data_IF_849308094854
#
_entry.id   IF_849308094854
#
_cell.length_a   1.000
_cell.length_b   1.000
_cell.length_c   1.000
_cell.angle_alpha   90.00
_cell.angle_beta   90.00
_cell.angle_gamma   90.00
#
_symmetry.space_group_name_H-M   'P 1'
#
loop_
_entity.id
_entity.type
_entity.pdbx_description
1 polymer ?
#
# COMPACT_ATOMS: atom_id res chain seq x y z
N UNK A 1 -15.55 -77.74 -32.33
CA UNK A 1 -13.93 -76.53 -32.29
C UNK A 1 -14.21 -75.16 -31.38
N UNK A 2 -13.68 -75.48 -30.25
CA UNK A 2 -12.70 -74.91 -29.41
C UNK A 2 -12.63 -73.90 -29.73
N UNK A 3 -12.68 -72.73 -28.64
CA UNK A 3 -11.76 -71.94 -28.51
C UNK A 3 -11.13 -70.25 -29.06
N UNK A 4 -12.32 -68.95 -28.50
CA UNK A 4 -11.36 -68.23 -27.93
C UNK A 4 -11.89 -67.41 -27.12
N UNK A 5 -11.81 -66.97 -25.21
CA UNK A 5 -12.58 -65.50 -25.06
C UNK A 5 -11.27 -64.68 -25.10
N UNK A 6 -12.19 -63.38 -25.74
CA UNK A 6 -11.54 -62.03 -25.27
C UNK A 6 -12.04 -61.50 -24.10
N UNK A 7 -11.30 -61.58 -22.96
CA UNK A 7 -11.28 -60.68 -22.12
C UNK A 7 -11.14 -59.07 -22.74
N UNK A 8 -12.41 -58.10 -21.97
CA UNK A 8 -12.46 -56.88 -21.88
C UNK A 8 -12.11 -56.26 -20.32
N UNK A 9 -11.13 -55.64 -20.03
CA UNK A 9 -10.95 -55.16 -18.80
C UNK A 9 -12.09 -53.45 -19.15
N UNK A 10 -12.82 -53.24 -17.97
CA UNK A 10 -13.73 -52.23 -17.98
C UNK A 10 -13.24 -51.61 -16.90
N UNK A 11 -11.86 -50.56 -17.11
CA UNK A 11 -10.97 -49.26 -16.38
C UNK A 11 -12.93 -48.38 -15.77
N UNK A 12 -12.71 -48.82 -14.23
CA UNK A 12 -13.83 -47.76 -13.72
C UNK A 12 -12.78 -46.25 -13.33
N UNK A 13 -13.30 -45.51 -14.15
CA UNK A 13 -13.02 -44.06 -13.56
C UNK A 13 -13.78 -43.40 -12.20
N UNK A 14 -13.49 -43.26 -11.09
CA UNK A 14 -13.44 -42.66 -10.22
C UNK A 14 -13.07 -41.06 -10.42
N UNK A 15 -14.17 -40.50 -10.33
CA UNK A 15 -14.50 -39.26 -10.53
C UNK A 15 -14.48 -38.74 -9.13
N UNK A 16 -13.12 -37.99 -8.82
CA UNK A 16 -13.02 -37.22 -8.36
C UNK A 16 -13.59 -35.67 -8.07
N UNK A 17 -14.53 -35.76 -7.17
CA UNK A 17 -15.36 -34.43 -7.52
C UNK A 17 -14.52 -33.05 -6.39
N UNK A 18 -14.53 -32.25 -7.13
CA UNK A 18 -13.65 -30.95 -6.47
C UNK A 18 -13.98 -30.74 -5.37
N UNK A 19 -12.88 -30.58 -4.68
CA UNK A 19 -13.22 -30.34 -3.30
C UNK A 19 -13.55 -29.02 -3.10
N UNK A 20 -14.32 -28.77 -2.40
CA UNK A 20 -14.98 -27.22 -1.81
C UNK A 20 -13.97 -26.77 -1.00
N UNK A 21 -13.40 -25.45 -1.57
CA UNK A 21 -12.44 -24.32 -1.37
C UNK A 21 -12.88 -23.81 0.31
N UNK A 22 -11.86 -24.52 1.20
CA UNK A 22 -11.75 -24.38 2.55
C UNK A 22 -12.58 -23.02 2.90
N UNK A 23 -13.47 -22.74 3.82
CA UNK A 23 -13.99 -21.48 4.75
C UNK A 23 -11.95 -21.28 5.37
N UNK A 24 -11.78 -20.03 4.49
CA UNK A 24 -10.70 -19.63 5.04
C UNK A 24 -11.02 -18.74 6.18
N UNK A 25 -10.82 -18.40 7.21
CA UNK A 25 -11.16 -18.00 8.68
C UNK A 25 -10.68 -16.83 8.06
N UNK A 26 -11.74 -15.72 8.25
CA UNK A 26 -11.48 -14.17 8.13
C UNK A 26 -10.38 -13.93 8.72
N UNK A 27 -9.04 -13.24 7.73
CA UNK A 27 -7.82 -13.29 8.34
C UNK A 27 -7.81 -11.10 8.08
N UNK A 28 -7.18 -10.30 8.96
CA UNK A 28 -6.48 -8.91 8.97
C UNK A 28 -5.56 -8.92 8.34
N UNK A 29 -4.74 -9.94 8.41
CA UNK A 29 -3.01 -10.22 8.20
C UNK A 29 -2.71 -10.17 6.54
N UNK A 30 -1.93 -9.15 6.34
CA UNK A 30 -1.73 -8.16 4.95
C UNK A 30 -2.55 -6.75 4.83
N UNK A 31 -3.21 -6.67 5.56
CA UNK A 31 -4.40 -5.37 5.44
C UNK A 31 -3.86 -4.32 6.58
N UNK A 32 -4.64 -3.21 5.98
CA UNK A 32 -4.50 -1.77 6.97
C UNK A 32 -6.18 -1.59 7.05
N UNK A 33 -6.49 -1.48 8.08
CA UNK A 33 -7.62 -0.54 8.18
C UNK A 33 -7.66 0.60 9.60
N UNK A 34 -8.58 1.61 8.83
CA UNK A 34 -8.97 3.04 9.36
C UNK A 34 -10.51 3.29 10.51
N UNK A 35 -10.15 3.87 11.44
CA UNK A 35 -11.68 3.81 11.88
C UNK A 35 -12.46 4.35 11.36
N UNK A 36 -13.65 4.33 11.20
CA UNK A 36 -14.42 4.84 10.75
C UNK A 36 -16.02 5.30 11.80
N UNK A 37 -15.88 4.56 12.73
CA UNK A 37 -16.66 4.91 13.90
C UNK A 37 -15.90 4.75 15.48
N UNK A 38 -16.40 5.30 16.60
CA UNK A 38 -15.92 4.94 17.78
C UNK A 38 -17.04 5.09 18.50
N UNK A 39 -17.86 4.28 19.54
CA UNK A 39 -18.65 4.63 20.38
C UNK A 39 -17.95 4.10 21.90
N UNK A 40 -18.04 5.27 22.47
CA UNK A 40 -17.83 4.81 24.05
C UNK A 40 -16.48 6.24 24.22
N UNK A 41 -15.46 6.35 24.74
CA UNK A 41 -14.62 7.31 25.15
C UNK A 41 -14.26 7.77 23.42
N UNK A 42 -14.16 8.67 23.13
CA UNK A 42 -13.83 8.93 21.74
C UNK A 42 -12.24 9.35 21.39
N UNK A 43 -11.65 9.29 20.38
CA UNK A 43 -10.10 9.13 19.80
C UNK A 43 -10.13 11.02 20.00
N UNK A 44 -9.06 11.52 20.76
CA UNK A 44 -8.72 12.56 20.90
C UNK A 44 -8.73 13.45 20.00
N UNK A 45 -9.24 14.25 19.43
CA UNK A 45 -8.86 14.85 17.78
C UNK A 45 -9.63 14.41 16.86
N UNK A 46 -10.63 13.40 17.19
CA UNK A 46 -11.25 12.93 16.36
C UNK A 46 -10.43 11.60 15.52
N UNK A 47 -9.13 11.17 15.79
CA UNK A 47 -8.35 10.29 15.00
C UNK A 47 -8.16 10.66 13.42
N UNK A 48 -8.30 9.40 12.31
CA UNK A 48 -8.51 8.13 13.05
C UNK A 48 -7.45 7.48 13.50
N UNK A 49 -7.94 6.02 14.31
CA UNK A 49 -7.02 5.08 14.59
C UNK A 49 -6.46 4.34 13.19
N UNK A 50 -5.33 4.13 12.65
CA UNK A 50 -4.98 3.02 11.53
C UNK A 50 -4.17 2.14 12.49
N UNK A 51 -4.68 0.59 11.71
CA UNK A 51 -3.83 -0.43 12.15
C UNK A 51 -3.52 -1.40 10.72
N UNK A 52 -2.42 -1.18 10.70
CA UNK A 52 -2.02 -2.14 9.72
C UNK A 52 -1.15 -3.91 10.25
N UNK A 53 -1.26 -4.61 9.42
CA UNK A 53 -1.08 -5.74 9.79
C UNK A 53 -0.17 -6.48 9.16
N UNK A 54 1.11 -7.27 9.48
CA UNK A 54 2.07 -7.86 8.28
C UNK A 54 3.00 -9.03 9.35
N UNK A 55 3.13 -9.34 8.61
CA UNK A 55 4.29 -10.49 9.07
C UNK A 55 4.00 -11.32 10.83
N UNK A 56 2.88 -11.13 11.16
CA UNK A 56 2.09 -11.52 12.45
C UNK A 56 2.64 -10.04 13.45
N UNK A 57 2.55 -9.25 12.91
CA UNK A 57 2.99 -7.62 13.68
C UNK A 57 1.86 -6.59 13.36
N UNK A 58 1.49 -5.93 14.47
CA UNK A 58 0.94 -5.01 14.35
C UNK A 58 1.67 -3.77 14.19
N UNK A 59 1.21 -2.93 13.54
CA UNK A 59 1.35 -1.17 13.51
C UNK A 59 0.41 -0.53 13.53
N UNK A 60 0.47 0.51 14.68
CA UNK A 60 -0.37 1.72 15.08
C UNK A 60 -0.18 2.73 14.92
N UNK A 61 -1.50 3.34 15.18
CA UNK A 61 -1.40 5.00 14.68
C UNK A 61 -2.33 5.75 15.38
N UNK A 62 -2.87 6.55 15.96
CA UNK A 62 -3.91 7.62 16.21
C UNK A 62 -3.67 8.82 16.64
N UNK A 63 -2.17 9.84 16.67
CA UNK A 63 -2.15 10.83 16.99
C UNK A 63 -0.68 11.13 16.13
N UNK A 64 0.40 10.49 17.00
CA UNK A 64 1.15 11.53 16.67
C UNK A 64 2.64 10.76 16.93
N UNK A 65 2.41 9.49 17.98
CA UNK A 65 3.63 8.52 17.50
C UNK A 65 3.27 7.14 16.94
N UNK A 66 4.02 6.54 16.25
CA UNK A 66 4.02 4.92 15.84
C UNK A 66 4.18 4.16 16.63
N UNK A 67 3.44 3.32 16.98
CA UNK A 67 3.52 2.08 17.80
C UNK A 67 3.88 0.56 16.65
N UNK A 68 4.44 -0.14 17.11
CA UNK A 68 4.62 -1.53 16.75
C UNK A 68 4.93 -2.43 17.71
N UNK A 69 4.39 -3.53 17.24
CA UNK A 69 4.79 -4.86 18.38
C UNK A 69 4.09 -6.38 17.03
N UNK A 70 4.25 -7.32 18.09
CA UNK A 70 3.50 -8.66 17.77
C UNK A 70 2.23 -8.61 17.79
N UNK A 71 1.26 -9.12 16.83
CA UNK A 71 0.15 -9.29 16.82
C UNK A 71 -0.17 -10.68 17.09
N UNK A 72 -1.05 -11.10 18.57
CA UNK A 72 -1.89 -12.10 18.66
C UNK A 72 -3.25 -12.13 18.96
N UNK A 73 -3.81 -12.63 17.46
CA UNK A 73 -5.34 -12.75 17.09
C UNK A 73 -5.90 -13.80 18.10
N UNK A 74 -5.24 -14.65 18.64
CA UNK A 74 -5.53 -16.19 19.41
C UNK A 74 -6.88 -15.98 20.32
N UNK A 75 -8.19 -16.70 20.48
CA UNK A 75 -8.93 -16.79 21.25
C UNK A 75 -9.85 -15.80 20.93
N UNK A 76 -9.95 -14.65 20.18
CA UNK A 76 -10.95 -13.64 20.12
C UNK A 76 -10.55 -12.31 19.95
N UNK A 77 -9.62 -12.21 20.69
CA UNK A 77 -8.92 -10.89 21.64
C UNK A 77 -7.38 -10.61 20.84
N UNK A 78 -7.34 -9.55 20.68
CA UNK A 78 -6.20 -8.88 19.86
C UNK A 78 -5.40 -8.51 21.41
N UNK A 79 -4.13 -9.18 21.23
CA UNK A 79 -3.12 -9.22 22.07
C UNK A 79 -1.65 -8.59 21.86
N UNK A 80 -1.30 -7.48 22.01
CA UNK A 80 0.09 -6.75 21.63
C UNK A 80 0.72 -5.79 22.92
N UNK A 81 2.02 -5.61 22.44
CA UNK A 81 2.84 -4.57 23.19
C UNK A 81 3.70 -3.83 22.55
N UNK A 82 3.18 -2.50 22.04
CA UNK A 82 3.68 -1.75 20.96
C UNK A 82 4.82 -0.97 21.48
N UNK A 83 5.51 -1.09 20.98
CA UNK A 83 6.69 -0.43 21.46
C UNK A 83 6.46 1.22 20.01
N UNK A 84 6.79 2.37 20.83
CA UNK A 84 6.59 3.30 20.46
C UNK A 84 7.41 4.34 20.06
N UNK A 85 6.90 5.27 18.88
CA UNK A 85 8.42 6.28 19.00
C UNK A 85 8.00 7.15 20.41
N UNK A 86 9.03 8.01 20.61
CA UNK A 86 8.97 9.15 21.91
C UNK A 86 8.45 10.73 21.00
N UNK A 87 8.04 11.13 20.24
CA UNK A 87 8.06 12.22 20.49
C UNK A 87 7.18 12.77 20.79
N UNK A 88 7.39 14.10 21.60
CA UNK A 88 7.00 15.14 22.46
C UNK A 88 5.75 16.12 21.83
N UNK A 89 4.31 15.41 21.77
CA UNK A 89 3.08 16.50 20.89
C UNK A 89 2.09 16.74 21.34
N UNK A 90 1.64 17.90 21.37
CA UNK A 90 0.48 18.60 22.48
C UNK A 90 -0.73 17.79 21.99
N UNK A 91 -1.52 18.25 22.73
CA UNK A 91 -2.98 17.91 22.78
C UNK A 91 -3.20 18.26 21.56
N UNK A 92 -4.36 17.79 20.86
CA UNK A 92 -5.11 16.42 21.14
C UNK A 92 -4.04 15.37 20.50
N UNK A 93 -3.00 15.30 19.76
CA UNK A 93 -2.25 14.33 19.46
C UNK A 93 -1.58 13.12 20.48
N UNK A 94 -1.01 14.10 20.88
CA UNK A 94 -0.53 13.14 22.73
C UNK A 94 -1.31 12.47 23.33
N UNK A 95 -2.43 13.21 23.24
CA UNK A 95 -3.66 11.88 23.80
C UNK A 95 -4.34 11.07 23.39
N UNK A 96 -4.58 11.36 22.02
CA UNK A 96 -4.57 10.40 20.92
C UNK A 96 -3.51 9.02 20.80
N UNK A 97 -2.49 9.14 21.60
CA UNK A 97 -1.43 8.40 21.44
C UNK A 97 -1.62 7.23 22.84
N UNK A 98 -1.88 8.27 23.88
CA UNK A 98 -2.03 7.64 25.09
C UNK A 98 -3.65 6.86 25.37
N UNK A 99 -4.94 7.67 24.32
CA UNK A 99 -5.84 6.47 23.97
C UNK A 99 -5.69 5.58 23.37
N UNK A 100 -4.88 5.40 22.32
CA UNK A 100 -4.99 3.73 21.56
C UNK A 100 -3.84 3.12 22.14
N UNK A 101 -2.85 3.44 23.25
CA UNK A 101 -2.12 2.77 24.01
C UNK A 101 -2.89 1.60 25.26
N UNK A 102 -3.64 2.40 25.97
CA UNK A 102 -4.98 2.41 26.79
C UNK A 102 -5.94 1.26 26.18
N UNK A 103 -5.97 1.46 24.84
CA UNK A 103 -7.50 0.35 24.03
C UNK A 103 -6.96 -0.89 23.90
N UNK A 104 -5.77 -0.63 23.08
CA UNK A 104 -5.00 -1.72 22.55
C UNK A 104 -3.95 -2.62 23.31
N UNK A 105 -3.59 -1.61 24.98
CA UNK A 105 -3.42 -2.68 25.61
C UNK A 105 -4.10 -3.43 26.46
N UNK A 106 -5.43 -3.16 26.60
CA UNK A 106 -6.75 -3.55 27.36
C UNK A 106 -7.47 -5.08 26.36
N UNK A 107 -6.46 -5.86 25.62
CA UNK A 107 -7.04 -6.78 24.56
C UNK A 107 -8.42 -6.92 24.59
N UNK A 108 -8.96 -6.01 23.09
CA UNK A 108 -10.15 -5.79 22.81
C UNK A 108 -10.30 -7.10 21.97
N UNK A 109 -11.70 -7.93 22.16
CA UNK A 109 -12.41 -8.56 21.30
C UNK A 109 -12.37 -8.09 20.11
N UNK A 110 -11.98 -9.26 18.87
CA UNK A 110 -11.85 -8.59 17.94
C UNK A 110 -12.82 -9.53 16.48
N UNK A 111 -13.68 -8.94 15.79
CA UNK A 111 -14.55 -9.77 14.70
C UNK A 111 -13.89 -9.07 13.54
N UNK A 112 -13.93 -10.09 12.39
CA UNK A 112 -13.82 -9.25 10.82
C UNK A 112 -14.60 -9.50 9.73
N UNK A 113 -15.49 -9.05 9.71
CA UNK A 113 -16.56 -9.37 8.53
C UNK A 113 -16.27 -8.87 7.22
N UNK A 114 -15.81 -9.35 6.05
CA UNK A 114 -15.31 -8.98 5.04
C UNK A 114 -14.08 -7.64 5.05
N UNK A 115 -14.54 -6.71 4.83
CA UNK A 115 -13.70 -5.77 5.41
C UNK A 115 -13.73 -4.43 6.13
N UNK A 116 -14.40 -5.08 7.66
CA UNK A 116 -14.72 -4.57 8.31
C UNK A 116 -14.29 -4.73 9.56
N UNK A 117 -13.28 -4.35 10.36
CA UNK A 117 -12.99 -4.93 11.61
C UNK A 117 -13.68 -4.59 12.85
N UNK A 118 -13.72 -5.14 13.42
CA UNK A 118 -14.52 -4.60 14.93
C UNK A 118 -13.46 -4.83 16.05
N UNK A 119 -13.48 -3.63 17.05
CA UNK A 119 -12.53 -3.97 18.29
C UNK A 119 -13.53 -3.63 19.25
N UNK A 120 -13.68 -4.38 20.44
CA UNK A 120 -14.58 -4.36 21.56
C UNK A 120 -14.09 -4.35 22.91
N UNK A 121 -14.03 -3.29 23.78
CA UNK A 121 -13.99 -4.17 25.01
C UNK A 121 -15.46 -3.68 25.97
N UNK A 122 -15.39 -4.12 27.11
CA UNK A 122 -16.49 -3.59 28.05
C UNK A 122 -16.86 -2.38 27.89
N UNK A 123 -16.63 -1.55 27.42
CA UNK A 123 -16.97 0.30 27.31
C UNK A 123 -16.66 0.70 26.15
N UNK A 124 -16.21 0.52 25.13
CA UNK A 124 -15.79 0.92 24.06
C UNK A 124 -15.94 -0.24 22.66
N UNK A 125 -16.46 0.47 21.79
CA UNK A 125 -16.06 -0.04 19.90
C UNK A 125 -15.66 0.47 19.59
N UNK A 126 -14.96 -0.08 18.68
CA UNK A 126 -14.13 0.63 17.37
C UNK A 126 -14.38 -0.04 15.97
N UNK A 127 -15.01 0.81 15.71
CA UNK A 127 -15.52 0.15 13.98
C UNK A 127 -13.99 0.78 12.89
N UNK A 128 -13.29 0.04 12.54
CA UNK A 128 -12.23 0.10 11.44
C UNK A 128 -13.03 -0.53 10.13
N UNK A 129 -12.70 0.34 8.82
CA UNK A 129 -12.77 -0.29 7.54
C UNK A 129 -11.48 -0.02 6.96
N UNK A 130 -11.11 -1.43 6.18
CA UNK A 130 -9.95 -1.43 5.12
C UNK A 130 -9.63 -0.09 4.42
N UNK A 131 -8.77 -0.27 4.25
CA UNK A 131 -8.35 0.96 3.87
C UNK A 131 -8.60 1.12 2.18
N UNK A 132 -8.36 -0.31 1.45
CA UNK A 132 -8.31 -0.22 0.56
C UNK A 132 -9.67 -0.33 -0.45
N UNK A 133 -10.69 -0.55 0.81
CA UNK A 133 -12.21 -0.29 0.39
C UNK A 133 -12.48 1.77 0.94
N UNK A 134 -11.58 2.20 1.37
CA UNK A 134 -11.77 3.52 1.79
C UNK A 134 -10.83 4.79 0.96
N UNK A 135 -9.86 4.27 0.15
CA UNK A 135 -9.59 4.87 -0.33
C UNK A 135 -8.72 3.89 -1.81
N UNK A 136 -9.41 3.49 -2.70
CA UNK A 136 -8.99 2.52 -3.46
C UNK A 136 -7.94 2.52 -4.64
N UNK A 137 -7.38 2.21 -4.85
CA UNK A 137 -6.04 2.11 -5.59
C UNK A 137 -6.13 2.80 -6.80
N UNK A 138 -5.59 3.94 -7.45
CA UNK A 138 -6.18 4.56 -8.62
C UNK A 138 -5.57 3.75 -9.78
N UNK A 139 -6.04 3.82 -11.21
CA UNK A 139 -5.18 2.52 -11.73
C UNK A 139 -4.07 3.46 -12.08
N UNK A 140 -2.44 2.43 -12.45
CA UNK A 140 -1.46 2.98 -12.94
C UNK A 140 -1.61 3.80 -14.60
N UNK A 141 -2.42 3.20 -15.21
CA UNK A 141 -2.63 3.80 -16.29
C UNK A 141 -3.57 4.32 -16.97
N UNK A 142 -3.48 5.91 -17.51
CA UNK A 142 -4.68 6.79 -17.67
C UNK A 142 -4.29 7.95 -16.50
N UNK A 143 -4.07 7.41 -15.47
CA UNK A 143 -4.24 8.57 -14.60
C UNK A 143 -2.92 9.78 -14.50
N UNK A 144 -2.82 10.56 -14.00
CA UNK A 144 -1.57 11.98 -13.99
C UNK A 144 -1.37 11.78 -12.94
N UNK A 145 0.22 11.20 -13.04
CA UNK A 145 0.85 11.50 -11.42
C UNK A 145 1.85 12.26 -11.26
N UNK A 146 1.73 12.89 -10.03
CA UNK A 146 2.65 13.97 -10.23
C UNK A 146 3.91 13.88 -8.66
N UNK A 147 4.95 13.61 -9.53
CA UNK A 147 6.71 13.64 -8.61
C UNK A 147 6.06 14.23 -7.22
N UNK A 148 6.29 13.54 -5.72
CA UNK A 148 5.89 14.51 -4.43
C UNK A 148 7.35 14.51 -3.82
N UNK A 149 8.43 13.21 -4.11
CA UNK A 149 9.28 12.92 -3.43
C UNK A 149 10.06 12.04 -4.45
N UNK A 150 12.02 11.90 -4.29
CA UNK A 150 12.84 11.72 -5.06
C UNK A 150 13.34 10.57 -3.82
N UNK A 151 13.70 9.66 -4.38
CA UNK A 151 14.28 8.56 -3.41
C UNK A 151 15.69 7.67 -3.92
N UNK A 152 16.72 8.00 -2.99
CA UNK A 152 17.74 7.35 -3.27
C UNK A 152 18.60 6.88 -1.86
N UNK A 153 18.65 5.17 -2.22
CA UNK A 153 19.25 4.52 -0.98
C UNK A 153 18.13 4.40 0.00
N UNK A 154 18.29 4.86 1.37
CA UNK A 154 16.97 5.21 2.02
C UNK A 154 16.68 6.69 2.39
N UNK A 155 17.34 7.67 1.42
CA UNK A 155 17.02 8.81 1.78
C UNK A 155 15.24 9.43 1.25
N UNK A 156 14.75 9.86 1.66
CA UNK A 156 13.85 10.21 1.21
C UNK A 156 13.82 11.83 0.47
N UNK A 157 13.65 12.35 -0.31
CA UNK A 157 14.24 14.07 -0.74
C UNK A 157 13.17 14.78 -1.42
N UNK A 158 12.57 16.23 -0.38
CA UNK A 158 12.35 16.64 -1.29
C UNK A 158 12.67 18.53 -1.23
N UNK A 159 11.97 18.56 -2.01
CA UNK A 159 12.60 20.98 -1.96
C UNK A 159 11.35 21.69 -2.63
N UNK A 160 11.66 22.78 -2.55
CA UNK A 160 10.90 23.97 -2.97
C UNK A 160 10.76 23.68 -4.35
N UNK A 161 12.20 23.40 -5.03
CA UNK A 161 12.39 23.31 -6.96
C UNK A 161 11.31 22.29 -7.18
N UNK A 162 11.14 21.05 -6.32
CA UNK A 162 10.22 20.03 -6.91
C UNK A 162 8.84 20.56 -7.11
N UNK A 163 8.24 21.13 -5.59
CA UNK A 163 7.03 21.33 -5.34
C UNK A 163 6.95 22.55 -6.38
N UNK A 164 7.63 23.55 -6.44
CA UNK A 164 7.08 24.06 -7.52
C UNK A 164 6.86 24.08 -9.00
N UNK A 165 7.98 23.11 -9.42
CA UNK A 165 8.18 22.60 -10.61
C UNK A 165 7.14 21.18 -11.45
N UNK A 166 6.54 20.82 -10.04
CA UNK A 166 5.32 19.54 -10.37
C UNK A 166 6.02 18.48 -11.36
N UNK A 167 7.16 17.99 -11.15
CA UNK A 167 7.43 17.40 -12.17
C UNK A 167 5.80 16.17 -12.45
N UNK A 168 5.65 15.62 -13.19
CA UNK A 168 4.96 14.23 -13.37
C UNK A 168 4.77 13.51 -14.80
N UNK A 169 3.77 12.56 -14.76
CA UNK A 169 3.98 11.69 -15.89
C UNK A 169 2.79 10.91 -15.93
N UNK A 170 2.75 10.44 -16.96
CA UNK A 170 1.15 9.43 -17.39
C UNK A 170 1.30 8.48 -18.03
N UNK A 171 0.78 7.02 -18.05
CA UNK A 171 1.15 5.93 -18.52
C UNK A 171 0.09 5.75 -19.43
N UNK A 172 0.02 6.08 -20.96
CA UNK A 172 -1.11 5.41 -21.81
C UNK A 172 -2.04 4.20 -22.13
N UNK A 173 -2.83 3.97 -22.52
CA UNK A 173 -3.28 2.48 -22.60
C UNK A 173 -2.88 1.93 -24.04
N UNK A 174 -2.10 2.71 -24.78
CA UNK A 174 -1.42 2.31 -26.12
C UNK A 174 0.09 2.35 -26.11
N UNK A 175 0.65 2.21 -24.73
CA UNK A 175 1.85 1.72 -24.10
C UNK A 175 3.07 3.39 -24.13
N UNK A 176 2.37 4.46 -24.42
CA UNK A 176 3.01 5.50 -24.37
C UNK A 176 2.88 5.92 -23.01
N UNK A 177 4.60 6.50 -22.64
CA UNK A 177 4.51 7.67 -21.18
C UNK A 177 4.93 8.69 -22.33
N UNK A 178 4.23 9.59 -21.20
CA UNK A 178 4.58 11.14 -21.61
C UNK A 178 4.84 11.72 -19.83
N UNK A 179 5.51 12.99 -19.91
CA UNK A 179 5.25 13.56 -18.63
C UNK A 179 5.90 15.31 -19.09
N UNK A 180 6.58 15.54 -17.97
CA UNK A 180 7.16 16.88 -17.57
C UNK A 180 7.95 16.44 -16.42
N UNK A 181 9.04 16.89 -16.24
CA UNK A 181 10.45 17.11 -15.43
C UNK A 181 10.32 17.90 -15.00
N UNK A 182 9.51 18.68 -15.01
CA UNK A 182 10.06 20.26 -14.13
C UNK A 182 10.68 21.11 -15.03
N UNK A 183 11.33 20.69 -16.14
CA UNK A 183 12.42 21.51 -17.13
C UNK A 183 12.01 20.94 -18.62
N UNK A 184 11.98 19.99 -18.54
CA UNK A 184 11.73 19.41 -20.48
C UNK A 184 10.32 18.55 -20.09
N UNK A 185 9.50 18.58 -21.18
CA UNK A 185 8.73 17.19 -21.89
C UNK A 185 9.34 16.34 -21.99
N UNK A 186 8.89 15.33 -21.55
CA UNK A 186 9.10 13.64 -22.03
C UNK A 186 8.53 12.85 -23.30
N UNK A 187 8.53 11.93 -24.15
CA UNK A 187 7.78 11.25 -24.16
C UNK A 187 8.15 9.79 -24.65
N UNK A 188 8.16 8.53 -24.66
CA UNK A 188 8.55 7.21 -24.78
C UNK A 188 7.59 6.18 -24.49
N UNK A 189 8.13 5.00 -24.40
CA UNK A 189 7.02 3.76 -24.02
C UNK A 189 7.45 2.92 -22.88
N UNK A 190 6.69 2.43 -22.09
CA UNK A 190 6.53 1.72 -21.38
C UNK A 190 5.78 0.32 -21.53
N UNK A 191 6.10 -0.41 -20.70
CA UNK A 191 5.57 -2.03 -20.99
C UNK A 191 5.23 -2.24 -19.49
N UNK A 192 4.08 -2.72 -19.33
CA UNK A 192 3.86 -2.86 -17.86
C UNK A 192 3.30 -4.81 -17.74
N UNK A 193 4.18 -5.46 -16.78
CA UNK A 193 4.12 -6.74 -16.46
C UNK A 193 3.68 -6.80 -15.38
N UNK A 194 2.59 -6.99 -15.14
CA UNK A 194 2.03 -7.39 -13.36
C UNK A 194 2.23 -5.98 -12.17
N UNK A 195 3.35 -6.07 -11.51
CA UNK A 195 4.19 -4.47 -11.30
C UNK A 195 4.98 -4.05 -11.42
N UNK A 196 5.62 -4.63 -12.48
CA UNK A 196 6.66 -4.19 -13.38
C UNK A 196 6.40 -3.30 -14.45
N UNK A 197 6.94 -2.01 -14.15
CA UNK A 197 7.12 -0.90 -15.44
C UNK A 197 8.26 -1.10 -16.19
N UNK A 198 8.56 -1.58 -17.32
CA UNK A 198 9.65 -1.09 -17.88
C UNK A 198 9.35 -0.30 -19.19
N UNK A 199 10.44 1.22 -18.79
CA UNK A 199 10.53 2.46 -19.47
C UNK A 199 11.49 1.66 -20.39
N UNK A 200 11.09 2.02 -21.95
CA UNK A 200 12.03 2.31 -22.99
C UNK A 200 13.22 3.56 -23.18
N UNK A 201 13.54 3.73 -23.76
CA UNK A 201 14.31 5.19 -24.61
C UNK A 201 13.60 5.85 -23.76
N UNK A 202 13.82 7.30 -23.38
CA UNK A 202 12.84 8.37 -23.26
C UNK A 202 13.21 9.23 -24.22
N UNK A 203 12.43 10.55 -24.80
CA UNK A 203 13.01 11.05 -25.65
C UNK A 203 12.61 12.75 -24.82
N UNK A 204 13.50 13.69 -24.72
CA UNK A 204 13.10 15.38 -24.14
C UNK A 204 12.81 16.16 -25.13
N UNK A 205 12.13 17.32 -24.70
CA UNK A 205 12.20 18.30 -25.30
C UNK A 205 11.78 19.69 -24.62
N UNK A 206 12.43 20.90 -24.95
CA UNK A 206 12.52 21.59 -24.12
C UNK A 206 13.62 22.52 -24.10
N UNK A 207 13.75 24.06 -23.59
CA UNK A 207 15.29 25.13 -23.60
C UNK A 207 15.80 24.11 -22.36
N UNK A 208 17.27 24.50 -22.25
CA UNK A 208 17.92 23.86 -21.73
C UNK A 208 17.66 24.46 -20.51
N UNK A 209 17.81 23.79 -19.48
CA UNK A 209 18.08 24.16 -17.98
C UNK A 209 18.86 23.98 -17.40
N UNK A 210 20.02 24.74 -16.51
CA UNK A 210 21.16 24.62 -15.84
C UNK A 210 20.44 24.63 -14.04
N UNK A 211 21.43 23.94 -13.31
CA UNK A 211 21.42 24.29 -11.98
C UNK A 211 20.08 23.39 -11.64
N UNK A 212 19.13 23.40 -10.30
CA UNK A 212 18.33 22.41 -9.36
C UNK A 212 16.92 21.84 -10.16
N UNK A 213 17.04 23.15 -11.24
CA UNK A 213 15.75 21.98 -12.16
C UNK A 213 16.73 20.75 -13.21
N UNK A 214 17.46 21.61 -13.70
CA UNK A 214 18.33 20.52 -14.46
C UNK A 214 18.97 18.84 -13.40
N UNK A 215 19.81 19.15 -12.29
CA UNK A 215 19.91 18.20 -11.62
C UNK A 215 18.41 17.31 -11.17
N UNK A 216 17.35 17.82 -11.27
CA UNK A 216 15.97 17.43 -10.27
C UNK A 216 15.67 16.48 -11.71
N UNK A 217 15.46 16.77 -13.22
CA UNK A 217 15.21 16.37 -14.60
C UNK A 217 16.02 14.99 -14.44
N UNK A 218 17.05 15.20 -14.46
CA UNK A 218 18.41 13.82 -14.49
C UNK A 218 17.69 12.93 -13.39
N UNK A 219 17.47 13.46 -12.14
CA UNK A 219 16.96 12.26 -10.82
C UNK A 219 15.77 11.50 -11.70
N UNK A 220 14.70 12.27 -12.50
CA UNK A 220 13.47 11.43 -12.42
C UNK A 220 13.77 10.21 -14.03
N UNK A 221 14.67 10.86 -14.77
CA UNK A 221 14.89 10.39 -15.68
C UNK A 221 15.38 9.06 -15.44
N UNK A 222 16.83 9.28 -14.66
CA UNK A 222 17.43 7.97 -14.41
C UNK A 222 16.27 6.86 -13.47
N UNK A 223 15.62 7.28 -12.67
CA UNK A 223 14.36 6.46 -12.02
C UNK A 223 13.32 5.77 -13.29
N UNK A 224 13.40 6.73 -14.43
CA UNK A 224 12.09 6.27 -15.63
C UNK A 224 13.02 5.57 -16.64
N UNK A 225 14.11 4.48 -16.08
CA UNK A 225 15.05 4.22 -17.32
C UNK A 225 15.09 2.58 -16.89
N UNK A 226 14.59 1.59 -18.05
CA UNK A 226 14.72 -0.04 -17.50
C UNK A 226 13.20 -0.52 -17.02
N UNK A 227 13.57 -1.48 -15.89
CA UNK A 227 12.35 -2.12 -15.41
C UNK A 227 12.75 -1.66 -14.17
N UNK A 228 10.94 -1.09 -13.53
CA UNK A 228 10.66 -0.23 -12.59
C UNK A 228 9.76 -1.05 -11.56
N UNK A 229 9.63 -1.13 -10.17
CA UNK A 229 8.48 -1.76 -9.53
C UNK A 229 8.09 -1.07 -9.20
N UNK A 230 6.62 -0.65 -9.59
CA UNK A 230 5.08 0.11 -9.49
C UNK A 230 4.14 -0.37 -8.20
N UNK A 231 4.58 0.14 -6.93
CA UNK A 231 3.43 -0.25 -5.91
C UNK A 231 2.42 0.75 -6.04
N UNK A 232 1.18 0.54 -6.04
CA UNK A 232 0.08 1.56 -5.49
C UNK A 232 -0.85 1.73 -4.60
N UNK A 233 -1.08 2.42 -3.60
CA UNK A 233 -1.35 2.46 -2.39
C UNK A 233 -2.78 3.90 -2.31
N UNK A 234 -3.79 3.88 -2.74
CA UNK A 234 -4.52 4.85 -3.08
C UNK A 234 -4.53 5.89 -4.19
N UNK A 235 -3.76 6.81 -3.48
CA UNK A 235 -3.82 8.09 -4.57
C UNK A 235 -1.92 8.52 -4.84
N UNK A 236 -0.85 7.38 -4.19
CA UNK A 236 -0.02 6.93 -4.03
C UNK A 236 0.65 5.84 -5.13
N UNK A 237 1.77 6.71 -5.62
CA UNK A 237 2.46 5.43 -6.80
C UNK A 237 3.70 5.63 -6.02
N UNK A 238 4.56 4.68 -6.09
CA UNK A 238 5.63 4.36 -5.56
C UNK A 238 6.41 3.69 -7.04
N UNK A 239 7.79 4.09 -7.48
CA UNK A 239 7.96 3.46 -8.22
C UNK A 239 9.43 3.66 -7.75
N UNK A 240 10.00 2.39 -8.10
CA UNK A 240 11.48 1.50 -7.41
C UNK A 240 12.48 1.27 -8.41
N UNK A 241 12.93 2.12 -8.92
CA UNK A 241 14.31 1.93 -9.70
C UNK A 241 15.40 1.13 -9.94
N UNK A 242 16.51 0.92 -10.77
CA UNK A 242 17.57 -0.18 -9.83
C UNK A 242 18.81 0.84 -9.46
N UNK A 243 19.37 0.50 -8.43
CA UNK A 243 20.45 1.27 -7.66
C UNK A 243 19.87 1.92 -6.47
N UNK A 244 18.55 1.42 -6.09
CA UNK A 244 17.79 2.18 -4.75
C UNK A 244 17.05 4.12 -4.99
N UNK A 245 17.46 3.74 -6.73
CA UNK A 245 16.76 5.13 -6.89
C UNK A 245 15.00 4.99 -6.90
N UNK A 246 14.18 6.36 -6.64
CA UNK A 246 12.95 5.85 -6.57
C UNK A 246 12.05 7.09 -6.60
N UNK A 247 11.12 6.97 -7.07
CA UNK A 247 10.10 8.22 -6.88
C UNK A 247 8.27 8.01 -6.29
N UNK A 248 8.22 8.71 -5.53
CA UNK A 248 6.80 8.90 -4.91
C UNK A 248 5.95 9.57 -5.88
N UNK A 249 5.00 8.89 -5.83
CA UNK A 249 4.16 10.21 -7.07
C UNK A 249 2.65 9.95 -6.70
N UNK A 250 1.79 11.00 -6.86
CA UNK A 250 0.59 11.31 -5.92
C UNK A 250 -0.54 11.45 -7.43
N UNK A 251 -1.39 11.20 -7.33
CA UNK A 251 -2.79 11.30 -8.46
C UNK A 251 -3.05 12.35 -8.13
N UNK A 252 -3.35 13.20 -9.86
CA UNK A 252 -3.61 14.15 -10.30
C UNK A 252 -5.56 14.00 -11.12
#
# INVERSE_FOLDING_TARGET
MRLVPFLVAVLAVAGSAGTATADETPTPEGRTFVSVAVTGEQIPGNGPLTLGFADGRLSAFAGCNRGSGPADLSGGHLTTRLATTMMACPAPLGDADAWMARFLGSGPAWSLNADTLTLSTATSTVTLRDKSVLDPDRPLVGTGWRVDTLVTGQAAMTSVALEQARPGLTLRADRTVTGWTGCHTFYGRAEIVGDTVTFGPLNTSGPVCDGELGDLERSILRVLHGPVQASIDGDRLTLTGAEGTGLVLRAE
#
